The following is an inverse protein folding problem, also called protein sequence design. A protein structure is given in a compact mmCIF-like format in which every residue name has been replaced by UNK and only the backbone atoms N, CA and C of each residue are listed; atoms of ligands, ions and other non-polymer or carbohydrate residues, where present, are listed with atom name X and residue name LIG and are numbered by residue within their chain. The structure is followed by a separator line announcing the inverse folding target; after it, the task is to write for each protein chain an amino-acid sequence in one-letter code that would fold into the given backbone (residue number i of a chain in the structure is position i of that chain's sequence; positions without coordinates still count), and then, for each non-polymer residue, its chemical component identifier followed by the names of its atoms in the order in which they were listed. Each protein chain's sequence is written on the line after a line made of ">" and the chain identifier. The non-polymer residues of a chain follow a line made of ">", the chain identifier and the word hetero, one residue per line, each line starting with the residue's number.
data_IF_341960624915
#
_entry.id   IF_341960624915
#
_cell.length_a   1.000
_cell.length_b   1.000
_cell.length_c   1.000
_cell.angle_alpha   90.00
_cell.angle_beta   90.00
_cell.angle_gamma   90.00
#
_symmetry.space_group_name_H-M   'P 1'
#
loop_
_entity.id
_entity.type
_entity.pdbx_description
1 polymer ?
#
# COMPACT_ATOMS: atom_id res chain seq x y z
N UNK A 1 -3.81 -22.49 1.51
CA UNK A 1 -2.83 -22.19 2.51
C UNK A 1 -3.01 -20.90 3.07
N UNK A 2 -3.24 -20.74 4.05
CA UNK A 2 -3.52 -19.39 4.78
C UNK A 2 -2.11 -18.27 5.00
N UNK A 3 -2.62 -17.30 3.91
CA UNK A 3 -1.45 -16.66 4.24
C UNK A 3 -1.27 -15.61 4.74
N UNK A 4 0.15 -15.28 6.15
CA UNK A 4 -0.14 -14.57 7.19
C UNK A 4 1.47 -13.45 6.86
N UNK A 5 0.66 -12.46 7.97
CA UNK A 5 1.72 -11.30 7.62
C UNK A 5 2.50 -12.25 9.00
N UNK A 6 3.54 -11.69 8.91
CA UNK A 6 4.54 -11.91 9.67
C UNK A 6 4.83 -11.01 10.92
N UNK A 7 3.64 -10.06 10.98
CA UNK A 7 3.55 -9.21 12.07
C UNK A 7 2.62 -10.50 13.17
N UNK A 8 2.19 -11.56 13.25
CA UNK A 8 2.03 -12.47 14.20
C UNK A 8 0.06 -12.24 14.22
N UNK A 9 -0.34 -11.12 13.50
CA UNK A 9 -2.01 -10.92 13.55
C UNK A 9 -2.32 -11.39 12.55
N UNK A 10 -3.70 -11.30 12.55
CA UNK A 10 -4.36 -11.05 11.40
C UNK A 10 -4.90 -10.00 10.35
N UNK A 11 -3.44 -9.13 9.86
CA UNK A 11 -3.17 -8.38 9.12
C UNK A 11 -3.78 -8.62 7.37
N UNK A 12 -3.81 -9.60 6.77
CA UNK A 12 -4.01 -9.80 6.05
C UNK A 12 -5.87 -10.05 5.89
N UNK A 13 -6.45 -9.55 5.27
CA UNK A 13 -8.08 -9.70 5.41
C UNK A 13 -8.29 -9.72 3.82
N UNK A 14 -9.84 -10.72 3.58
CA UNK A 14 -10.44 -10.61 2.64
C UNK A 14 -11.05 -9.01 2.16
N UNK A 15 -10.41 -8.33 1.03
CA UNK A 15 -10.95 -7.25 0.23
C UNK A 15 -12.33 -7.03 0.73
N UNK A 16 -13.50 -8.16 0.37
CA UNK A 16 -14.94 -8.07 0.64
C UNK A 16 -15.16 -7.70 2.18
N UNK A 17 -14.63 -8.41 2.95
CA UNK A 17 -14.42 -8.19 4.62
C UNK A 17 -14.16 -6.34 4.52
N UNK A 18 -13.66 -6.10 4.37
CA UNK A 18 -12.64 -4.92 5.01
C UNK A 18 -13.82 -4.00 3.88
N UNK A 19 -14.18 -4.01 2.65
CA UNK A 19 -15.35 -2.85 1.91
C UNK A 19 -16.58 -3.39 3.09
N UNK A 20 -16.89 -4.09 3.46
CA UNK A 20 -18.40 -3.99 4.57
C UNK A 20 -18.17 -3.39 5.86
N UNK A 21 -16.73 -3.34 6.23
CA UNK A 21 -16.63 -2.05 7.62
C UNK A 21 -15.68 -0.56 6.88
N UNK A 22 -15.61 -0.38 5.49
CA UNK A 22 -14.77 0.74 5.33
C UNK A 22 -15.48 1.87 5.95
N UNK A 23 -16.47 2.16 5.54
CA UNK A 23 -17.17 3.75 6.02
C UNK A 23 -17.33 3.33 7.85
N UNK A 24 -17.20 2.23 8.54
CA UNK A 24 -17.78 2.22 9.69
C UNK A 24 -15.74 2.27 10.77
N UNK A 25 -14.74 2.02 9.83
CA UNK A 25 -13.51 1.84 9.71
C UNK A 25 -12.80 3.64 10.51
N UNK A 26 -13.47 4.25 9.53
CA UNK A 26 -13.28 6.27 9.98
C UNK A 26 -14.43 7.08 10.32
N UNK A 27 -15.49 6.20 10.45
CA UNK A 27 -16.53 7.05 10.82
C UNK A 27 -16.64 7.55 12.34
N UNK A 28 -16.70 8.82 12.58
CA UNK A 28 -16.92 9.17 14.31
C UNK A 28 -18.14 8.43 14.59
N UNK A 29 -18.51 7.82 16.05
CA UNK A 29 -19.94 7.75 16.47
C UNK A 29 -20.40 8.92 17.42
N UNK A 30 -21.49 9.07 17.41
CA UNK A 30 -22.65 10.25 17.57
C UNK A 30 -21.82 10.75 18.93
N UNK A 31 -21.20 10.32 19.79
CA UNK A 31 -20.77 11.42 21.22
C UNK A 31 -19.03 11.59 20.77
N UNK A 32 -18.39 11.03 19.66
CA UNK A 32 -17.28 11.43 19.42
C UNK A 32 -17.02 13.10 18.92
N UNK A 33 -15.62 13.34 20.46
CA UNK A 33 -15.48 15.01 20.08
C UNK A 33 -14.59 15.30 19.23
N UNK A 34 -14.64 16.64 19.03
CA UNK A 34 -13.92 16.56 17.78
C UNK A 34 -12.89 18.08 18.48
N UNK A 35 -11.51 18.02 18.92
CA UNK A 35 -11.18 19.10 18.70
C UNK A 35 -9.97 19.82 17.58
N UNK A 36 -10.45 21.29 17.65
CA UNK A 36 -9.85 21.72 16.04
C UNK A 36 -8.72 22.15 16.47
N UNK A 37 -7.81 21.44 16.19
CA UNK A 37 -6.10 21.90 16.64
C UNK A 37 -5.94 22.46 15.18
N UNK A 38 -4.88 23.81 15.20
CA UNK A 38 -4.65 24.39 14.75
C UNK A 38 -3.15 24.19 13.39
N UNK A 39 -3.34 23.22 12.31
CA UNK A 39 -2.27 22.30 11.90
C UNK A 39 -0.81 23.02 11.83
N UNK A 40 -1.08 25.06 11.76
CA UNK A 40 0.83 25.26 11.41
C UNK A 40 0.92 26.12 12.82
N UNK A 41 0.32 26.09 13.88
CA UNK A 41 0.82 26.59 15.05
C UNK A 41 0.96 25.78 16.25
N UNK A 42 2.71 25.98 16.55
CA UNK A 42 3.15 25.34 17.58
C UNK A 42 2.24 24.34 18.34
N UNK A 43 2.74 23.16 18.79
CA UNK A 43 1.79 22.34 19.94
C UNK A 43 1.37 22.56 20.88
N UNK A 44 2.76 23.43 21.53
CA UNK A 44 2.74 23.52 22.72
C UNK A 44 2.05 25.43 22.82
N UNK A 45 1.81 25.96 22.03
CA UNK A 45 1.11 27.17 22.17
C UNK A 45 -0.52 26.79 22.27
N UNK A 46 -1.03 25.57 22.34
CA UNK A 46 -2.29 25.97 21.95
C UNK A 46 -3.23 24.72 23.31
N UNK A 47 -1.43 23.85 23.33
CA UNK A 47 -2.29 22.93 24.87
C UNK A 47 -1.34 22.45 25.58
N UNK A 48 -1.85 22.25 26.86
CA UNK A 48 -0.50 21.82 27.73
C UNK A 48 -0.37 20.66 27.26
N UNK A 49 1.05 19.88 27.58
CA UNK A 49 1.68 18.67 26.75
C UNK A 49 1.46 17.80 27.73
N UNK A 50 1.78 18.29 29.04
CA UNK A 50 1.38 17.00 30.29
C UNK A 50 0.14 16.88 30.27
N UNK A 51 -0.91 17.10 29.67
CA UNK A 51 -2.43 16.81 29.83
C UNK A 51 -2.61 15.89 28.48
N UNK A 52 -1.55 15.23 27.70
CA UNK A 52 -2.06 14.52 26.67
C UNK A 52 -1.42 13.23 27.31
N UNK A 53 -2.18 12.25 27.06
CA UNK A 53 -2.28 10.87 27.18
C UNK A 53 -3.18 9.74 26.85
N UNK A 54 -2.95 8.89 26.67
CA UNK A 54 -3.51 7.28 25.88
C UNK A 54 -5.45 7.75 26.12
N UNK A 55 -5.98 8.36 27.43
CA UNK A 55 -7.26 9.10 27.12
C UNK A 55 -7.52 10.23 26.79
N UNK A 56 -6.90 10.72 26.36
CA UNK A 56 -6.97 11.97 25.92
C UNK A 56 -7.75 12.18 24.88
N UNK A 57 -8.72 12.83 24.35
CA UNK A 57 -9.14 12.71 23.27
C UNK A 57 -10.06 11.28 22.80
N UNK A 58 -9.64 10.64 23.16
CA UNK A 58 -10.57 8.93 23.27
C UNK A 58 -11.83 9.11 23.20
N UNK A 59 -12.60 8.56 22.65
CA UNK A 59 -13.90 8.36 22.50
C UNK A 59 -14.25 7.06 23.04
N UNK A 60 -15.04 6.57 23.99
CA UNK A 60 -15.79 5.17 24.50
C UNK A 60 -16.36 3.93 23.19
N UNK A 61 -15.96 4.61 21.71
CA UNK A 61 -15.99 4.12 20.88
C UNK A 61 -14.26 3.39 20.53
N UNK A 62 -13.71 3.55 21.31
CA UNK A 62 -12.26 3.43 21.42
C UNK A 62 -11.44 4.20 20.19
N UNK A 63 -12.41 5.46 19.77
CA UNK A 63 -11.38 6.04 18.53
C UNK A 63 -11.12 7.23 18.89
N UNK A 64 -10.26 7.80 17.94
CA UNK A 64 -9.62 9.27 18.26
C UNK A 64 -9.51 10.06 17.20
N UNK A 65 -9.87 11.18 17.08
CA UNK A 65 -9.78 12.22 15.65
C UNK A 65 -8.18 12.17 15.57
N UNK A 66 -7.63 12.03 14.40
CA UNK A 66 -6.83 11.61 13.64
C UNK A 66 -5.59 13.49 14.15
N UNK A 67 -5.51 14.26 14.23
CA UNK A 67 -4.96 15.44 14.52
C UNK A 67 -4.82 15.70 16.26
N UNK A 68 -5.36 14.86 16.83
CA UNK A 68 -4.93 14.32 17.88
C UNK A 68 -4.44 13.25 18.27
N UNK A 69 -4.54 12.51 17.67
CA UNK A 69 -3.61 11.14 17.14
C UNK A 69 -2.16 11.53 16.77
N UNK A 70 -2.34 12.82 15.71
CA UNK A 70 -0.71 13.55 15.91
C UNK A 70 -0.26 14.13 16.82
N UNK A 71 -1.41 14.77 17.69
CA UNK A 71 -0.93 15.49 18.77
C UNK A 71 -0.08 14.91 19.72
N UNK A 72 -0.61 13.98 19.90
CA UNK A 72 0.22 13.04 21.01
C UNK A 72 1.25 12.48 20.57
N UNK A 73 1.56 11.76 19.25
CA UNK A 73 2.94 11.37 18.39
C UNK A 73 3.92 13.01 18.79
N UNK A 74 3.43 13.34 18.17
CA UNK A 74 4.01 15.05 18.24
C UNK A 74 4.83 15.27 19.77
N UNK A 75 3.73 15.41 20.89
CA UNK A 75 4.07 15.60 22.57
C UNK A 75 5.01 14.64 22.52
N UNK A 76 5.62 13.25 22.04
CA UNK A 76 6.40 11.87 22.32
C UNK A 76 7.32 12.38 21.72
N UNK A 77 7.27 13.09 20.18
CA UNK A 77 8.56 13.44 19.52
C UNK A 77 9.51 14.44 20.52
N UNK A 78 8.89 15.06 20.78
CA UNK A 78 9.20 16.58 21.65
C UNK A 78 9.91 15.99 22.53
N UNK A 79 9.12 15.17 23.16
CA UNK A 79 9.71 14.65 24.63
C UNK A 79 11.35 14.03 24.59
N UNK A 80 11.60 13.16 23.51
CA UNK A 80 12.36 12.29 22.58
C UNK A 80 13.19 13.26 22.11
N UNK A 81 13.26 14.68 22.04
CA UNK A 81 14.11 15.35 21.45
C UNK A 81 14.14 15.56 19.86
N UNK A 82 13.31 14.01 19.12
CA UNK A 82 13.26 14.15 17.67
C UNK A 82 12.87 15.60 17.09
N UNK A 83 11.99 16.22 17.77
CA UNK A 83 11.09 17.28 17.12
C UNK A 83 11.34 18.16 18.46
N UNK A 84 11.35 19.91 17.91
CA UNK A 84 11.51 21.01 19.25
C UNK A 84 10.00 21.57 19.41
N UNK A 85 9.79 22.16 20.08
CA UNK A 85 8.48 22.97 20.86
C UNK A 85 8.31 23.99 19.91
N UNK A 86 8.49 24.20 18.54
CA UNK A 86 8.66 25.03 17.65
C UNK A 86 7.54 24.08 16.73
N UNK A 87 7.51 23.20 17.02
CA UNK A 87 7.10 21.85 16.15
C UNK A 87 5.50 21.75 16.20
N UNK A 88 5.08 21.58 14.56
CA UNK A 88 3.95 21.60 14.30
C UNK A 88 3.31 20.33 13.81
N UNK A 89 1.42 20.14 14.06
CA UNK A 89 1.38 19.01 13.71
C UNK A 89 1.57 18.80 12.04
N UNK A 90 1.79 19.69 11.22
CA UNK A 90 2.09 19.59 9.76
C UNK A 90 3.65 18.93 9.85
N UNK A 91 4.82 19.42 10.45
CA UNK A 91 6.29 18.56 10.65
C UNK A 91 6.42 18.04 11.21
N UNK A 92 5.37 16.82 12.04
CA UNK A 92 5.46 16.15 12.98
C UNK A 92 5.67 14.42 11.99
N UNK A 93 4.88 14.30 11.36
CA UNK A 93 5.17 12.91 10.71
C UNK A 93 3.93 12.57 9.60
N UNK A 94 4.37 11.68 8.78
CA UNK A 94 3.59 11.41 7.82
C UNK A 94 2.78 10.31 8.22
N UNK A 95 1.18 10.68 8.25
CA UNK A 95 -0.03 9.65 8.73
C UNK A 95 0.05 8.46 7.23
N UNK A 96 -0.04 7.70 7.91
CA UNK A 96 -0.49 6.56 6.50
C UNK A 96 -1.87 5.54 6.96
N UNK A 97 -2.71 5.97 6.95
CA UNK A 97 -3.83 5.60 7.63
C UNK A 97 -3.97 4.27 6.74
N UNK A 98 -4.90 2.96 7.69
CA UNK A 98 -5.21 1.93 7.30
C UNK A 98 -6.43 1.41 7.56
N UNK A 99 -7.20 0.92 7.09
CA UNK A 99 -7.92 0.84 5.75
C UNK A 99 -7.26 2.35 5.15
N UNK A 100 -6.98 2.23 3.91
CA UNK A 100 -6.77 2.87 3.22
C UNK A 100 -7.61 4.01 2.19
N UNK A 101 -8.49 4.88 1.94
CA UNK A 101 -9.49 4.80 0.89
C UNK A 101 -9.58 6.58 0.73
N UNK A 102 -10.15 6.93 -0.32
CA UNK A 102 -10.37 8.94 -0.20
C UNK A 102 -11.67 9.04 0.95
N UNK A 103 -10.89 9.50 1.65
CA UNK A 103 -12.15 9.84 2.62
C UNK A 103 -12.97 11.48 2.60
N UNK A 104 -14.30 11.62 2.81
CA UNK A 104 -15.05 13.22 2.53
C UNK A 104 -14.71 14.04 4.04
N UNK A 105 -14.51 13.21 4.90
CA UNK A 105 -14.26 13.81 6.67
C UNK A 105 -12.99 13.35 7.14
N UNK A 106 -12.38 13.89 7.72
CA UNK A 106 -10.78 13.99 8.73
C UNK A 106 -11.42 12.16 9.52
N UNK A 107 -10.11 11.64 9.41
CA UNK A 107 -10.73 10.20 9.49
C UNK A 107 -10.01 10.42 11.40
N UNK A 108 -11.78 9.29 12.28
CA UNK A 108 -11.66 8.68 13.14
C UNK A 108 -10.90 7.34 13.68
N UNK A 109 -9.47 7.44 14.26
CA UNK A 109 -9.00 6.56 14.26
C UNK A 109 -8.93 5.75 15.25
N UNK A 110 -9.17 4.40 15.31
CA UNK A 110 -9.67 3.02 16.03
C UNK A 110 -7.82 2.47 16.06
N UNK A 111 -8.04 1.23 17.21
CA UNK A 111 -6.53 0.83 17.48
C UNK A 111 -5.91 0.05 15.87
N UNK A 112 -4.90 0.08 15.93
CA UNK A 112 -3.88 -0.19 15.09
C UNK A 112 -4.70 -0.14 13.00
N UNK A 113 -4.78 1.10 13.18
CA UNK A 113 -5.40 1.83 11.90
C UNK A 113 -4.04 2.84 11.38
N UNK A 114 -2.97 3.08 12.07
CA UNK A 114 -2.43 4.34 11.78
C UNK A 114 -0.36 3.32 11.33
N UNK A 115 -0.29 3.95 10.10
CA UNK A 115 1.25 3.74 10.21
C UNK A 115 2.20 5.52 10.46
N UNK A 116 3.33 5.44 10.89
CA UNK A 116 3.51 6.81 11.36
C UNK A 116 5.28 6.69 10.45
N UNK A 117 4.91 7.77 9.29
CA UNK A 117 6.30 8.10 8.96
C UNK A 117 7.38 9.22 9.15
N UNK A 118 8.32 9.06 9.65
CA UNK A 118 9.14 10.19 9.50
C UNK A 118 10.24 9.95 9.55
N UNK A 119 11.11 10.68 9.07
CA UNK A 119 13.11 10.85 8.75
C UNK A 119 13.91 10.64 9.87
N UNK A 120 13.59 11.67 11.06
CA UNK A 120 14.33 11.61 12.10
C UNK A 120 14.15 10.54 13.19
N UNK A 121 12.89 9.33 12.80
CA UNK A 121 12.86 8.54 13.67
C UNK A 121 13.51 8.01 13.93
N UNK A 122 13.85 7.39 15.76
CA UNK A 122 14.83 6.84 16.25
C UNK A 122 13.96 5.64 17.25
N UNK A 123 14.79 4.12 17.22
CA UNK A 123 13.91 3.31 18.06
C UNK A 123 13.33 3.02 19.04
N UNK A 124 14.22 3.97 20.33
CA UNK A 124 13.32 4.40 21.26
C UNK A 124 12.51 5.40 21.07
N UNK A 125 12.29 6.18 20.39
CA UNK A 125 10.73 7.17 19.92
C UNK A 125 9.76 6.61 19.55
N UNK A 126 10.34 5.30 18.62
CA UNK A 126 9.14 4.62 18.02
C UNK A 126 8.80 4.12 18.61
N UNK A 127 9.20 2.81 19.86
CA UNK A 127 9.01 2.28 20.90
C UNK A 127 7.89 2.89 21.77
N UNK A 128 8.18 4.09 22.34
CA UNK A 128 7.47 4.57 23.10
C UNK A 128 6.11 4.76 22.02
N UNK A 129 6.12 5.32 20.65
CA UNK A 129 4.60 5.27 20.09
C UNK A 129 3.72 4.38 20.01
N UNK A 130 4.77 3.29 19.65
CA UNK A 130 3.85 2.12 19.36
C UNK A 130 3.36 1.51 20.63
N UNK A 131 3.57 2.04 21.89
CA UNK A 131 3.16 1.10 23.10
C UNK A 131 2.00 2.79 23.78
N UNK A 132 2.71 3.58 23.49
CA UNK A 132 1.64 4.61 24.04
C UNK A 132 0.35 5.03 23.41
N UNK A 133 0.66 4.59 22.11
CA UNK A 133 -0.62 5.60 21.16
C UNK A 133 -1.22 4.18 20.19
N UNK A 134 -2.27 3.59 20.57
CA UNK A 134 -2.92 2.66 20.67
C UNK A 134 -3.27 2.58 19.02
N UNK A 135 -3.90 3.92 18.62
CA UNK A 135 -4.29 3.47 17.23
C UNK A 135 -2.82 3.26 16.01
N UNK A 136 -1.71 3.52 16.78
CA UNK A 136 -0.83 3.52 15.63
C UNK A 136 -0.24 2.15 15.92
N UNK A 137 -0.22 1.07 14.44
CA UNK A 137 0.10 -0.15 14.12
C UNK A 137 1.20 -0.05 13.99
N UNK A 138 2.31 0.76 13.39
CA UNK A 138 3.37 0.57 13.23
C UNK A 138 4.42 1.94 12.82
N UNK A 139 5.57 1.89 12.94
CA UNK A 139 6.80 3.19 13.00
C UNK A 139 7.67 2.61 12.25
N UNK A 140 8.02 3.91 10.70
CA UNK A 140 8.56 3.70 9.69
C UNK A 140 9.87 4.91 10.03
N UNK A 141 11.06 4.79 10.22
CA UNK A 141 12.29 5.75 9.24
C UNK A 141 12.30 5.63 7.73
N UNK A 142 11.88 6.79 7.31
CA UNK A 142 12.81 6.91 6.10
C UNK A 142 11.69 8.69 5.66
N UNK A 143 12.20 9.04 4.33
CA UNK A 143 11.66 10.07 3.50
C UNK A 143 10.89 9.83 2.59
N UNK A 144 9.54 10.82 2.85
CA UNK A 144 8.88 10.55 1.83
C UNK A 144 8.94 10.62 0.47
N UNK A 145 9.29 11.75 0.05
CA UNK A 145 9.83 11.80 -1.04
C UNK A 145 11.17 10.91 -1.91
N UNK A 146 11.53 9.95 -1.38
CA UNK A 146 12.20 8.58 -1.79
C UNK A 146 11.39 7.50 -2.66
N UNK A 147 11.56 7.18 -3.41
CA UNK A 147 11.15 6.24 -3.90
C UNK A 147 11.54 4.74 -3.53
N UNK A 148 10.71 4.22 -2.73
CA UNK A 148 10.52 2.78 -2.20
C UNK A 148 10.71 1.62 -3.17
N UNK A 149 11.79 0.61 -3.30
CA UNK A 149 11.74 -0.23 -4.45
C UNK A 149 13.23 -0.29 -5.10
N UNK A 150 12.81 -0.70 -6.28
CA UNK A 150 13.96 -1.30 -7.46
C UNK A 150 13.56 -0.74 -8.79
N UNK A 151 14.58 0.85 -9.23
CA UNK A 151 13.90 0.94 -10.34
C UNK A 151 13.98 0.38 -11.44
N UNK A 152 15.11 0.07 -11.55
CA UNK A 152 15.67 -0.77 -12.80
C UNK A 152 16.86 -1.94 -12.61
N UNK A 153 16.83 -2.17 -13.53
CA UNK A 153 18.24 -3.98 -12.84
C UNK A 153 19.66 -3.14 -12.41
N UNK A 154 19.74 -1.78 -13.14
CA UNK A 154 20.78 -0.90 -12.56
C UNK A 154 20.66 -0.49 -11.15
N UNK A 155 20.04 -0.28 -10.44
CA UNK A 155 19.92 0.63 -9.36
C UNK A 155 19.66 -0.58 -8.22
N UNK A 156 20.27 -0.23 -6.83
CA UNK A 156 20.22 -0.65 -5.68
C UNK A 156 18.55 -0.43 -4.92
N UNK A 157 18.03 -1.26 -4.45
CA UNK A 157 16.95 -1.12 -3.50
C UNK A 157 16.60 -0.13 -2.62
N UNK A 158 15.69 0.94 -3.00
CA UNK A 158 15.63 1.29 -1.85
C UNK A 158 14.80 1.28 -0.44
N UNK A 159 14.80 1.24 0.72
CA UNK A 159 13.55 1.03 1.84
C UNK A 159 13.31 1.69 2.36
N UNK A 160 12.30 1.45 3.26
CA UNK A 160 12.28 2.43 4.58
C UNK A 160 12.79 1.21 5.80
N UNK A 161 13.36 1.82 7.07
CA UNK A 161 13.03 0.93 8.36
C UNK A 161 12.12 1.03 9.00
N UNK A 162 11.64 -0.45 9.23
CA UNK A 162 10.06 -0.41 10.31
C UNK A 162 11.25 -0.63 11.75
N UNK A 163 10.97 0.77 12.48
CA UNK A 163 11.57 0.25 13.46
C UNK A 163 10.48 -0.17 14.82
N UNK A 164 8.70 -0.30 14.77
CA UNK A 164 8.46 -0.83 15.63
C UNK A 164 6.99 -1.18 14.93
N UNK A 165 6.82 -2.51 15.03
CA UNK A 165 5.06 -2.90 15.24
C UNK A 165 5.06 -3.12 14.02
N UNK A 166 4.15 -3.25 13.08
CA UNK A 166 3.52 -3.82 11.59
C UNK A 166 3.25 -2.28 11.03
N UNK A 167 3.84 -2.48 9.20
CA UNK A 167 3.97 -1.27 8.16
C UNK A 167 3.22 -2.42 7.33
N UNK A 168 2.46 -3.03 7.44
CA UNK A 168 1.06 -3.73 6.53
C UNK A 168 -0.11 -3.01 5.92
N UNK A 169 -0.40 -2.18 5.19
CA UNK A 169 -1.32 -1.03 5.28
C UNK A 169 -2.23 -1.57 4.08
N UNK A 170 -3.49 -1.72 4.33
CA UNK A 170 -4.27 -2.19 3.11
C UNK A 170 -4.86 -1.02 2.01
N UNK A 171 -4.39 -0.63 0.95
CA UNK A 171 -4.94 0.59 0.16
C UNK A 171 -6.38 -0.09 -0.23
N UNK A 172 -7.83 0.49 -0.57
CA UNK A 172 -9.02 0.06 -1.12
C UNK A 172 -9.01 0.80 -2.28
N UNK A 173 -9.17 0.45 -3.03
CA UNK A 173 -9.04 1.51 -4.94
C UNK A 173 -10.18 1.34 -5.25
N UNK A 174 -11.09 2.26 -5.74
CA UNK A 174 -12.52 1.97 -6.31
C UNK A 174 -11.92 1.79 -7.72
N UNK A 175 -12.54 0.73 -8.40
CA UNK A 175 -12.97 0.55 -9.90
C UNK A 175 -14.16 0.45 -10.78
N UNK A 176 -14.03 0.38 -12.11
CA UNK A 176 -15.45 0.73 -12.80
C UNK A 176 -16.40 -0.88 -12.38
N UNK A 177 -15.21 -1.55 -12.11
CA UNK A 177 -15.59 -3.39 -11.72
C UNK A 177 -16.03 -3.46 -10.09
N UNK A 178 -16.54 -2.77 -9.47
CA UNK A 178 -16.20 -2.67 -7.80
C UNK A 178 -14.62 -2.45 -7.44
N UNK A 179 -14.48 -2.33 -5.79
CA UNK A 179 -13.54 -2.02 -5.60
C UNK A 179 -12.57 -3.22 -4.94
N UNK A 180 -11.28 -2.69 -5.60
CA UNK A 180 -10.38 -3.52 -4.87
C UNK A 180 -9.31 -3.54 -3.71
N UNK A 181 -9.27 -4.22 -2.89
CA UNK A 181 -7.97 -4.39 -1.90
C UNK A 181 -6.75 -4.76 -2.14
N UNK A 182 -5.60 -4.08 -1.76
CA UNK A 182 -4.38 -4.02 -1.95
C UNK A 182 -3.83 -3.76 -0.89
N UNK A 183 -2.81 -4.94 -0.23
CA UNK A 183 -2.18 -4.91 0.99
C UNK A 183 -0.75 -4.53 0.59
N UNK A 184 0.20 -3.70 1.36
CA UNK A 184 1.37 -2.97 1.07
C UNK A 184 2.19 -3.34 1.87
N UNK A 185 3.67 -3.47 1.96
CA UNK A 185 4.00 -3.29 3.35
C UNK A 185 5.16 -1.97 3.13
N UNK A 186 4.91 -0.75 3.71
CA UNK A 186 4.97 0.56 3.21
C UNK A 186 6.41 1.05 3.53
N UNK A 187 7.16 0.38 4.08
CA UNK A 187 8.18 -0.13 3.78
C UNK A 187 9.19 -0.21 2.88
N UNK A 188 8.64 -1.65 2.13
CA UNK A 188 9.32 -2.10 0.62
C UNK A 188 8.73 -2.03 -0.31
N UNK A 189 7.53 -1.10 -0.43
CA UNK A 189 6.44 -0.85 -1.42
C UNK A 189 6.26 1.07 -1.62
N UNK A 190 6.25 1.70 -2.78
CA UNK A 190 6.42 2.51 -2.82
C UNK A 190 4.75 3.38 -2.44
N UNK A 191 4.76 3.83 -1.67
CA UNK A 191 3.56 4.97 -1.52
C UNK A 191 2.59 5.88 -1.99
N UNK A 192 1.77 4.98 -2.39
CA UNK A 192 0.90 5.89 -3.28
C UNK A 192 -0.27 6.56 -2.33
N UNK A 193 -0.61 7.54 -2.69
CA UNK A 193 -1.95 8.19 -2.02
C UNK A 193 -3.13 7.57 -2.22
N UNK A 194 -4.31 7.10 -2.18
CA UNK A 194 -5.29 6.59 -2.72
C UNK A 194 -6.06 7.55 -3.12
N UNK A 195 -6.56 7.34 -4.20
CA UNK A 195 -7.28 8.63 -5.41
C UNK A 195 -8.90 8.34 -5.10
N UNK A 196 -9.96 9.35 -5.78
CA UNK A 196 -11.38 8.65 -6.02
C UNK A 196 -11.70 7.85 -7.19
N UNK A 197 -10.42 8.47 -8.19
CA UNK A 197 -10.00 7.62 -9.57
C UNK A 197 -8.74 7.65 -9.77
N UNK A 198 -8.40 6.33 -9.65
CA UNK A 198 -7.13 6.09 -10.11
C UNK A 198 -6.81 6.34 -11.22
N UNK A 199 -5.97 7.20 -11.94
CA UNK A 199 -5.45 7.19 -13.19
C UNK A 199 -5.04 5.85 -14.27
N UNK A 200 -4.53 5.44 -13.56
CA UNK A 200 -3.96 3.68 -13.92
C UNK A 200 -5.19 2.93 -14.35
N UNK A 201 -5.93 2.85 -13.63
CA UNK A 201 -7.32 1.86 -13.73
C UNK A 201 -7.83 2.69 -14.63
N UNK A 202 -8.06 3.89 -14.95
CA UNK A 202 -9.00 4.39 -16.21
C UNK A 202 -8.46 4.27 -17.30
N UNK A 203 -7.01 4.37 -17.47
CA UNK A 203 -6.42 4.00 -18.59
C UNK A 203 -6.41 2.91 -19.01
N UNK A 204 -6.21 1.86 -18.05
CA UNK A 204 -6.32 0.19 -18.73
C UNK A 204 -7.80 0.02 -19.07
N UNK A 205 -9.04 0.43 -18.20
CA UNK A 205 -10.21 0.55 -18.48
C UNK A 205 -10.82 0.76 -19.69
N UNK A 206 -9.90 1.91 -20.36
CA UNK A 206 -10.81 2.50 -21.66
C UNK A 206 -9.60 1.78 -22.74
N UNK A 207 -8.85 1.58 -22.31
CA UNK A 207 -7.60 0.65 -23.41
C UNK A 207 -8.66 -0.61 -23.67
N UNK A 208 -9.29 -1.67 -22.49
CA UNK A 208 -9.34 -2.89 -22.57
C UNK A 208 -10.73 -2.73 -23.58
N UNK A 209 -11.94 -1.74 -23.04
CA UNK A 209 -12.93 -1.29 -24.04
C UNK A 209 -12.79 -0.97 -25.15
N UNK A 210 -11.95 0.02 -25.74
CA UNK A 210 -11.37 0.20 -26.91
C UNK A 210 -10.88 -0.85 -27.73
N UNK A 211 -10.19 -1.99 -27.13
CA UNK A 211 -9.83 -2.84 -28.12
C UNK A 211 -10.26 -4.29 -27.99
N UNK A 212 -11.92 -4.15 -27.36
CA UNK A 212 -12.70 -5.12 -27.58
C UNK A 212 -12.56 -6.73 -26.61
N UNK A 213 -11.60 -6.43 -25.51
CA UNK A 213 -11.18 -7.09 -24.47
C UNK A 213 -12.13 -7.48 -23.08
N UNK A 214 -13.11 -8.36 -23.18
CA UNK A 214 -13.89 -8.27 -21.98
C UNK A 214 -14.47 -9.62 -21.98
N UNK A 215 -13.38 -10.86 -22.65
CA UNK A 215 -13.35 -12.13 -22.27
C UNK A 215 -12.51 -12.49 -22.90
N UNK A 216 -11.98 -13.87 -22.11
CA UNK A 216 -11.35 -14.78 -22.72
C UNK A 216 -9.89 -14.61 -23.50
N UNK A 217 -9.21 -13.01 -22.48
CA UNK A 217 -8.18 -12.74 -22.79
C UNK A 217 -6.81 -13.15 -22.14
N UNK A 218 -5.79 -13.16 -22.67
CA UNK A 218 -4.43 -13.15 -22.02
C UNK A 218 -3.40 -11.90 -21.22
N UNK A 219 -2.83 -11.82 -20.44
CA UNK A 219 -2.30 -10.37 -20.27
C UNK A 219 -0.94 -10.95 -19.37
N UNK A 220 -0.16 -10.16 -19.93
CA UNK A 220 1.51 -9.94 -19.11
C UNK A 220 1.34 -8.59 -18.22
N UNK A 221 1.34 -8.51 -17.36
CA UNK A 221 1.42 -7.54 -15.91
C UNK A 221 2.87 -7.43 -16.03
N UNK A 222 3.96 -6.68 -16.64
CA UNK A 222 5.33 -6.55 -16.60
C UNK A 222 6.00 -6.37 -15.70
N UNK A 223 5.56 -5.24 -15.48
CA UNK A 223 5.80 -4.24 -13.77
C UNK A 223 5.04 -4.77 -12.66
N UNK A 224 4.69 -5.49 -12.43
CA UNK A 224 2.96 -5.67 -11.76
C UNK A 224 3.00 -4.84 -10.34
N UNK A 225 4.19 -4.90 -9.23
CA UNK A 225 4.26 -3.66 -8.19
C UNK A 225 2.88 -5.12 -7.41
N UNK A 226 2.64 -4.05 -6.62
CA UNK A 226 2.08 -4.83 -5.53
C UNK A 226 0.74 -5.81 -6.42
N UNK A 227 0.68 -5.96 -7.84
CA UNK A 227 -0.98 -6.77 -8.89
C UNK A 227 -2.01 -5.81 -9.00
N UNK A 228 -1.95 -4.44 -8.84
CA UNK A 228 -3.02 -3.76 -9.24
C UNK A 228 -3.63 -3.93 -10.29
N UNK A 229 -3.01 -3.51 -11.35
CA UNK A 229 -3.56 -3.65 -12.95
C UNK A 229 -4.08 -5.44 -13.18
N UNK A 230 -3.12 -6.45 -13.27
CA UNK A 230 -3.31 -7.54 -13.56
C UNK A 230 -4.61 -7.86 -12.55
N UNK A 231 -4.78 -7.85 -11.73
CA UNK A 231 -6.30 -8.22 -10.67
C UNK A 231 -6.98 -7.10 -11.25
N UNK A 232 -6.97 -5.84 -11.37
CA UNK A 232 -8.35 -5.34 -12.68
C UNK A 232 -8.55 -6.54 -13.46
N UNK A 233 -7.02 -6.75 -14.55
CA UNK A 233 -7.71 -7.96 -15.71
C UNK A 233 -8.16 -8.68 -15.26
N UNK A 234 -7.80 -9.66 -14.29
CA UNK A 234 -8.91 -10.66 -13.96
C UNK A 234 -10.14 -10.74 -13.34
N UNK A 235 -10.38 -9.62 -12.76
CA UNK A 235 -11.80 -9.27 -12.83
C UNK A 235 -12.89 -8.87 -13.49
N UNK A 236 -12.05 -8.02 -14.69
CA UNK A 236 -12.60 -7.69 -15.73
C UNK A 236 -12.62 -8.98 -16.82
N UNK A 237 -12.26 -10.47 -16.33
CA UNK A 237 -12.48 -11.61 -17.51
C UNK A 237 -11.36 -11.94 -17.84
N UNK A 238 -10.49 -11.59 -17.90
CA UNK A 238 -8.93 -12.20 -18.58
C UNK A 238 -8.83 -13.53 -17.80
N UNK A 239 -8.64 -14.36 -19.20
CA UNK A 239 -8.38 -15.85 -19.04
C UNK A 239 -6.82 -16.54 -18.12
N UNK A 240 -6.08 -15.61 -18.07
CA UNK A 240 -4.80 -15.92 -17.95
C UNK A 240 -4.53 -14.23 -17.25
N UNK A 241 -3.91 -14.03 -16.20
CA UNK A 241 -2.69 -12.66 -16.13
C UNK A 241 -1.48 -13.52 -15.22
N UNK A 242 -0.21 -12.99 -16.10
CA UNK A 242 0.85 -13.47 -15.78
C UNK A 242 1.38 -12.41 -15.15
N UNK A 243 1.63 -11.98 -14.13
CA UNK A 243 2.36 -10.86 -13.22
C UNK A 243 4.23 -11.59 -12.97
N UNK A 244 4.68 -10.19 -13.60
CA UNK A 244 6.26 -9.71 -13.23
C UNK A 244 6.59 -8.76 -12.48
N UNK A 245 7.62 -9.14 -11.60
CA UNK A 245 8.40 -8.04 -11.01
C UNK A 245 9.54 -8.12 -10.53
N UNK A 246 10.70 -7.37 -10.94
CA UNK A 246 11.95 -7.74 -10.57
C UNK A 246 11.86 -7.28 -8.89
N UNK A 247 11.27 -7.09 -8.15
CA UNK A 247 11.36 -6.59 -6.99
C UNK A 247 10.51 -8.02 -6.17
N UNK A 248 11.30 -8.43 -4.97
CA UNK A 248 10.70 -9.62 -4.34
C UNK A 248 9.66 -9.22 -3.81
N UNK A 249 9.21 -7.86 -2.85
CA UNK A 249 8.49 -7.57 -1.72
C UNK A 249 7.19 -7.82 -2.81
N UNK A 250 7.08 -7.13 -3.94
CA UNK A 250 6.19 -6.69 -4.74
C UNK A 250 5.68 -7.88 -5.34
N UNK A 251 6.01 -8.96 -5.87
CA UNK A 251 5.82 -10.08 -6.17
C UNK A 251 5.27 -10.98 -5.09
N UNK A 252 5.98 -10.52 -3.78
CA UNK A 252 5.26 -11.45 -2.65
C UNK A 252 3.94 -10.66 -2.17
N UNK A 253 3.84 -9.76 -2.44
CA UNK A 253 2.54 -8.52 -2.01
C UNK A 253 1.50 -8.80 -3.23
N UNK A 254 1.89 -9.05 -4.67
CA UNK A 254 1.59 -9.49 -5.56
C UNK A 254 0.33 -11.35 -5.05
N UNK A 255 1.17 -11.98 -4.43
CA UNK A 255 0.51 -13.44 -4.32
C UNK A 255 -0.29 -12.84 -3.29
N UNK A 256 -0.33 -11.94 -2.02
CA UNK A 256 -1.02 -12.13 -0.89
C UNK A 256 -2.26 -11.20 -1.57
N UNK A 257 -2.43 -10.51 -2.50
CA UNK A 257 -3.43 -9.34 -3.27
C UNK A 257 -3.67 -10.42 -3.77
N UNK A 258 -3.32 -11.35 -4.51
CA UNK A 258 -4.51 -12.14 -5.72
C UNK A 258 -5.38 -12.67 -4.42
N UNK A 259 -4.84 -13.90 -3.28
CA UNK A 259 -5.76 -14.34 -2.57
C UNK A 259 -6.87 -13.38 -1.86
N UNK A 260 -6.24 -12.14 -1.04
CA UNK A 260 -7.51 -10.93 -0.75
C UNK A 260 -8.21 -10.89 -1.08
N UNK A 261 -8.40 -10.97 -3.12
CA UNK A 261 -9.23 -10.57 -3.78
C UNK A 261 -10.17 -11.68 -4.48
N UNK A 262 -9.88 -12.91 -3.70
CA UNK A 262 -10.77 -13.88 -4.35
C UNK A 262 -9.98 -15.14 -5.35
N UNK A 263 -9.06 -14.47 -5.66
CA UNK A 263 -7.82 -15.51 -6.20
C UNK A 263 -7.20 -16.57 -5.47
N UNK A 264 -7.75 -17.67 -5.17
CA UNK A 264 -6.89 -18.47 -4.80
C UNK A 264 -5.65 -18.97 -5.22
N UNK A 265 -4.36 -19.14 -4.45
CA UNK A 265 -3.37 -19.06 -4.63
C UNK A 265 -3.46 -20.86 -4.13
N UNK A 266 -2.47 -21.61 -5.45
CA UNK A 266 -2.57 -22.77 -5.02
C UNK A 266 -1.10 -23.07 -4.82
N UNK A 267 -0.02 -22.32 -5.01
CA UNK A 267 1.43 -22.35 -4.25
C UNK A 267 2.17 -21.24 -4.41
N UNK A 268 2.57 -21.11 -3.41
CA UNK A 268 3.41 -19.75 -3.12
C UNK A 268 4.72 -20.21 -1.95
N UNK A 269 6.21 -19.76 -2.97
CA UNK A 269 6.96 -19.95 -1.99
C UNK A 269 7.63 -18.09 -1.87
N UNK A 270 8.26 -18.00 -0.78
CA UNK A 270 8.63 -16.78 -0.75
C UNK A 270 10.00 -16.80 -0.44
N UNK A 271 10.28 -17.29 -0.64
CA UNK A 271 11.74 -17.54 -0.78
C UNK A 271 12.51 -17.77 -2.18
N UNK A 272 11.69 -18.28 -3.36
CA UNK A 272 12.08 -18.60 -4.76
C UNK A 272 12.33 -16.82 -5.70
N UNK A 273 13.16 -17.16 -6.06
CA UNK A 273 13.72 -15.61 -6.98
C UNK A 273 14.09 -15.93 -8.22
N UNK A 274 13.99 -14.98 -8.99
CA UNK A 274 14.37 -15.53 -10.47
C UNK A 274 13.78 -16.51 -10.68
N UNK A 275 12.73 -16.72 -10.80
CA UNK A 275 11.57 -17.82 -11.31
C UNK A 275 10.06 -17.73 -11.15
N UNK A 276 8.98 -18.90 -11.11
CA UNK A 276 7.93 -18.35 -10.50
C UNK A 276 7.93 -18.92 -9.28
N UNK A 277 7.18 -17.75 -8.61
CA UNK A 277 7.21 -17.67 -7.10
C UNK A 277 5.72 -17.99 -6.51
N UNK A 278 4.69 -18.21 -7.62
CA UNK A 278 3.42 -18.55 -7.11
C UNK A 278 2.63 -18.83 -8.36
N UNK A 279 1.31 -19.23 -8.27
CA UNK A 279 0.27 -19.60 -9.30
C UNK A 279 -0.84 -20.30 -8.80
N UNK A 280 -1.81 -19.80 -9.12
CA UNK A 280 -3.57 -20.19 -9.44
C UNK A 280 -4.23 -20.72 -10.66
N UNK A 281 -5.29 -20.77 -10.42
CA UNK A 281 -6.03 -21.52 -11.83
C UNK A 281 -5.87 -20.63 -12.70
N UNK A 282 -6.03 -19.31 -12.69
CA UNK A 282 -6.01 -18.06 -13.65
C UNK A 282 -4.73 -17.20 -13.61
N UNK A 283 -3.68 -17.55 -13.08
CA UNK A 283 -2.67 -16.82 -12.83
C UNK A 283 -1.19 -17.43 -12.66
N UNK A 284 0.19 -16.70 -12.74
CA UNK A 284 0.80 -16.54 -12.04
C UNK A 284 1.86 -15.46 -12.06
N UNK A 285 2.90 -16.18 -11.05
CA UNK A 285 3.83 -14.21 -10.31
C UNK A 285 5.28 -15.02 -10.87
N UNK A 286 5.62 -13.80 -10.92
CA UNK A 286 7.47 -14.25 -11.77
C UNK A 286 8.12 -13.11 -11.34
N UNK A 287 9.06 -13.73 -10.07
CA UNK A 287 10.07 -12.77 -10.11
C UNK A 287 10.74 -12.65 -10.43
N UNK A 288 10.82 -11.94 -12.07
CA UNK A 288 12.59 -12.42 -13.10
C UNK A 288 12.34 -11.23 -13.31
N UNK A 289 13.77 -10.38 -14.03
CA UNK A 289 14.11 -9.60 -14.91
C UNK A 289 13.76 -9.63 -16.23
N UNK A 290 12.45 -8.53 -16.33
CA UNK A 290 11.77 -9.15 -17.54
C UNK A 290 12.09 -9.22 -18.89
N UNK A 291 13.50 -8.94 -18.50
CA UNK A 291 14.59 -9.29 -20.58
C UNK A 291 14.70 -10.45 -20.37
N UNK A 292 14.29 -11.84 -19.46
CA UNK A 292 14.36 -12.84 -19.59
C UNK A 292 12.98 -13.18 -19.09
N UNK A 293 12.00 -12.75 -19.33
CA UNK A 293 10.45 -13.52 -19.19
C UNK A 293 10.12 -14.51 -20.28
N UNK A 294 10.88 -14.52 -21.49
CA UNK A 294 10.64 -15.17 -22.64
C UNK A 294 11.18 -16.55 -22.65
N UNK A 295 12.06 -16.28 -21.11
CA UNK A 295 12.36 -18.11 -21.47
C UNK A 295 11.62 -18.72 -20.35
N UNK A 296 10.97 -18.14 -19.46
CA UNK A 296 9.46 -18.75 -18.72
C UNK A 296 8.17 -18.57 -19.39
N UNK A 297 7.90 -17.69 -20.22
CA UNK A 297 6.80 -17.69 -20.84
C UNK A 297 6.74 -18.43 -22.48
N UNK A 298 6.03 -19.94 -22.27
CA UNK A 298 5.52 -19.86 -23.70
C UNK A 298 4.59 -19.18 -24.81
N UNK A 299 3.66 -18.29 -24.19
CA UNK A 299 2.68 -17.95 -24.56
C UNK A 299 2.41 -16.81 -24.72
N UNK A 300 1.81 -16.45 -26.03
CA UNK A 300 1.38 -15.07 -26.72
C UNK A 300 -0.01 -14.46 -25.68
N UNK A 301 0.51 -13.16 -25.14
CA UNK A 301 -0.75 -12.40 -24.27
C UNK A 301 -1.34 -11.62 -25.40
N UNK A 302 -2.88 -11.23 -25.39
CA UNK A 302 -3.06 -10.48 -25.93
C UNK A 302 -2.96 -8.90 -25.68
N UNK A 303 -2.47 -8.48 -24.34
CA UNK A 303 -1.95 -6.96 -23.52
C UNK A 303 -0.91 -7.53 -22.97
N UNK A 304 0.15 -6.51 -23.38
CA UNK A 304 1.11 -6.36 -22.37
C UNK A 304 1.20 -4.89 -21.33
N UNK A 305 0.84 -4.96 -20.20
CA UNK A 305 1.21 -3.92 -19.50
C UNK A 305 2.48 -3.40 -18.64
N UNK A 306 2.89 -1.81 -19.29
CA UNK A 306 4.38 -1.70 -18.72
C UNK A 306 4.16 -0.76 -17.76
N UNK A 307 3.93 -0.01 -16.55
CA UNK A 307 3.59 0.75 -15.16
C UNK A 307 5.38 0.91 -14.65
N UNK A 308 6.41 1.42 -15.37
CA UNK A 308 7.31 1.54 -14.54
C UNK A 308 7.78 2.49 -13.68
N UNK A 309 8.53 3.02 -13.04
CA UNK A 309 8.90 3.99 -11.81
C UNK A 309 8.39 5.69 -12.98
N UNK A 310 7.52 6.63 -12.71
CA UNK A 310 7.90 7.86 -12.98
C UNK A 310 9.25 8.29 -13.21
N UNK A 311 9.84 8.68 -14.30
CA UNK A 311 11.26 8.72 -15.05
C UNK A 311 11.63 7.69 -15.84
N UNK A 312 11.52 6.62 -15.70
CA UNK A 312 11.97 5.58 -16.17
C UNK A 312 12.04 5.27 -17.59
N UNK A 313 13.08 5.02 -18.26
CA UNK A 313 12.60 4.62 -19.22
C UNK A 313 11.76 3.61 -19.93
N UNK A 314 11.21 3.67 -20.74
CA UNK A 314 10.49 2.10 -20.76
C UNK A 314 10.64 1.36 -22.12
N UNK A 315 11.63 2.14 -22.66
CA UNK A 315 11.72 1.29 -24.18
C UNK A 315 12.29 0.11 -23.59
N UNK A 316 13.68 -0.12 -22.91
CA UNK A 316 13.62 -1.42 -22.55
C UNK A 316 12.51 -2.50 -22.34
N UNK A 317 11.53 -2.28 -21.30
CA UNK A 317 10.77 -3.16 -20.95
C UNK A 317 9.70 -3.68 -22.20
N UNK A 318 9.43 -2.66 -23.64
CA UNK A 318 8.63 -2.45 -24.34
C UNK A 318 9.45 -3.68 -25.85
N UNK A 319 10.81 -3.61 -25.62
CA UNK A 319 11.82 -4.00 -25.94
C UNK A 319 11.85 -5.98 -25.77
N UNK A 320 12.16 -6.09 -24.64
CA UNK A 320 11.91 -6.98 -24.16
C UNK A 320 10.83 -7.61 -24.20
N UNK A 321 9.04 -7.25 -24.16
CA UNK A 321 8.00 -7.73 -24.39
C UNK A 321 7.39 -7.76 -25.63
N UNK A 322 7.97 -7.11 -26.65
CA UNK A 322 7.56 -6.71 -28.34
C UNK A 322 7.53 -8.53 -28.81
N UNK A 323 7.81 -9.64 -28.67
CA UNK A 323 7.45 -10.59 -29.28
C UNK A 323 6.28 -11.07 -28.33
N UNK A 324 6.03 -11.01 -27.46
CA UNK A 324 5.14 -11.87 -26.08
C UNK A 324 3.45 -11.21 -26.56
N UNK A 325 3.22 -10.06 -26.67
CA UNK A 325 2.16 -9.84 -26.77
C UNK A 325 1.30 -8.76 -27.77
N UNK A 326 0.51 -9.15 -28.06
CA UNK A 326 -0.41 -8.16 -29.68
C UNK A 326 -0.77 -6.81 -29.85
N UNK A 327 -0.77 -6.55 -27.79
CA UNK A 327 -0.55 -5.40 -27.53
C UNK A 327 0.03 -4.72 -26.70
N UNK A 328 0.77 -3.54 -26.75
CA UNK A 328 1.45 -3.13 -25.05
C UNK A 328 0.56 -2.04 -25.04
N UNK A 329 0.32 -1.98 -23.43
CA UNK A 329 -0.20 -0.36 -22.83
C UNK A 329 0.94 -0.21 -21.85
N UNK A 330 1.37 1.39 -21.98
CA UNK A 330 2.07 1.83 -21.21
C UNK A 330 1.41 2.65 -20.22
N UNK A 331 1.79 3.13 -18.76
CA UNK A 331 1.25 3.63 -18.05
C UNK A 331 1.82 4.53 -17.69
#
# INVERSE_FOLDING_TARGET
>A
MELECKCGEACLKNSEEILLEIDAAHSPCPICSTIKLKKFRPLKDQLNLDSINLQWGRCECGKRHMDLVMAHILKIMIKEEIQDEKSTLRSSAVPLITPAYPLKNEPFLGDNSLIVLASKMNEKCAEIIYSEVSEVKGVLKGEINNTVGIKDFSSSPHVYDLLAGCDLRCDILSTPLGPIGIHKKQSQIHIEVPRQHSPKITSLSLFLKNNNLYSDFKVLDATCGPGTLGIFCLKAGADKVVFNDLWKPATTMTTFNLESNGFKVDFFDEKLENCKVSYGKNFEVYNVDIRKIDSFVEEKFDLCIIDPFPGVDSKEFVDATRKLAKKTLII
#
